data_IF_433869971246
#
_entry.id   IF_433869971246
#
_cell.length_a   1.000
_cell.length_b   1.000
_cell.length_c   1.000
_cell.angle_alpha   90.00
_cell.angle_beta   90.00
_cell.angle_gamma   90.00
#
_symmetry.space_group_name_H-M   'P 1'
#
loop_
_entity.id
_entity.type
_entity.pdbx_description
1 polymer ?
#
# COMPACT_ATOMS: atom_id res chain seq x y z
N UNK A 1 -27.03 -4.34 16.46
CA UNK A 1 -26.35 -2.51 16.46
C UNK A 1 -25.03 -2.07 17.28
N UNK A 2 -24.63 -2.52 18.26
CA UNK A 2 -23.52 -2.78 18.80
C UNK A 2 -22.08 -3.25 18.04
N UNK A 3 -22.59 -4.02 17.31
CA UNK A 3 -21.56 -4.42 16.60
C UNK A 3 -20.84 -3.92 15.30
N UNK A 4 -21.82 -3.11 14.31
CA UNK A 4 -21.80 -2.22 13.40
C UNK A 4 -20.69 -0.89 13.46
N UNK A 5 -20.69 -0.51 14.71
CA UNK A 5 -20.01 0.65 15.13
C UNK A 5 -18.65 0.34 15.69
N UNK A 6 -18.26 -1.10 16.17
CA UNK A 6 -17.27 -1.81 16.17
C UNK A 6 -16.22 -1.65 15.36
N UNK A 7 -17.17 -2.10 14.06
CA UNK A 7 -16.20 -2.24 12.68
C UNK A 7 -16.19 -0.91 12.25
N UNK A 8 -16.83 -0.09 12.24
CA UNK A 8 -16.25 1.37 12.15
C UNK A 8 -15.19 2.10 12.66
N UNK A 9 -14.56 1.34 14.21
CA UNK A 9 -13.97 2.06 14.61
C UNK A 9 -12.43 1.74 14.34
N UNK A 10 -12.92 0.53 14.12
CA UNK A 10 -11.42 -0.83 13.46
C UNK A 10 -10.88 -0.24 11.86
N UNK A 11 -11.71 0.41 11.32
CA UNK A 11 -11.29 0.49 9.51
C UNK A 11 -10.25 1.86 9.61
N UNK A 12 -9.32 1.55 8.90
CA UNK A 12 -8.31 2.81 8.55
C UNK A 12 -8.98 3.80 7.49
N UNK A 13 -9.47 4.94 8.07
CA UNK A 13 -9.58 5.85 7.15
C UNK A 13 -8.55 6.60 6.90
N UNK A 14 -8.71 7.17 5.76
CA UNK A 14 -7.29 7.42 4.50
C UNK A 14 -7.72 8.99 5.11
N UNK A 15 -8.17 9.60 5.17
CA UNK A 15 -8.52 11.23 5.83
C UNK A 15 -7.58 11.11 7.27
N UNK A 16 -7.37 10.25 8.16
CA UNK A 16 -6.74 10.10 9.13
C UNK A 16 -5.03 9.39 8.95
N UNK A 17 -4.94 8.54 7.73
CA UNK A 17 -3.76 8.85 7.08
C UNK A 17 -2.95 10.23 6.32
N UNK A 18 -3.48 10.58 5.85
CA UNK A 18 -2.97 11.97 5.37
C UNK A 18 -3.30 13.06 6.25
N UNK A 19 -3.53 13.34 7.79
CA UNK A 19 -3.92 14.20 8.38
C UNK A 19 -2.37 13.83 9.34
N UNK A 20 -2.00 12.59 9.34
CA UNK A 20 -0.74 12.60 10.38
C UNK A 20 0.25 13.46 10.24
N UNK A 21 0.98 14.35 10.96
CA UNK A 21 1.90 15.09 10.28
C UNK A 21 3.57 14.78 10.72
N UNK A 22 3.92 13.23 10.71
CA UNK A 22 5.00 12.91 11.35
C UNK A 22 4.66 12.23 10.24
N UNK A 23 5.99 12.54 9.39
CA UNK A 23 6.28 12.01 7.72
C UNK A 23 6.66 10.36 7.95
N UNK A 24 7.20 9.73 8.99
CA UNK A 24 7.52 8.09 9.24
C UNK A 24 6.63 7.65 9.28
N UNK A 25 5.51 8.10 10.47
CA UNK A 25 4.30 8.09 10.47
C UNK A 25 3.73 7.65 9.90
N UNK A 26 3.37 8.90 9.07
CA UNK A 26 2.02 9.02 7.83
C UNK A 26 2.43 7.78 6.75
N UNK A 27 4.05 6.91 6.75
CA UNK A 27 3.95 6.26 5.59
C UNK A 27 3.92 4.92 6.09
N UNK A 28 3.79 4.93 7.56
CA UNK A 28 3.44 3.63 7.76
C UNK A 28 2.01 3.05 8.19
N UNK A 29 1.34 4.57 8.41
CA UNK A 29 -0.21 4.49 8.34
C UNK A 29 -0.91 4.30 7.03
N UNK A 30 0.02 4.49 6.24
CA UNK A 30 -0.27 4.47 4.44
C UNK A 30 -0.14 2.82 4.28
N UNK A 31 0.61 2.35 4.62
CA UNK A 31 1.02 1.02 4.42
C UNK A 31 -0.09 0.01 4.99
N UNK A 32 -0.34 -0.06 6.65
CA UNK A 32 -1.50 0.09 7.16
C UNK A 32 -2.61 0.02 6.21
N UNK A 33 -3.26 1.11 5.50
CA UNK A 33 -4.27 1.04 5.10
C UNK A 33 -4.48 0.54 3.93
N UNK A 34 -2.77 0.34 3.02
CA UNK A 34 -2.92 -0.40 2.09
C UNK A 34 -2.85 -2.01 1.90
N UNK A 35 -2.48 -2.65 3.02
CA UNK A 35 -2.78 -3.90 3.74
C UNK A 35 -4.26 -4.24 4.11
N UNK A 36 -4.99 -3.41 4.74
CA UNK A 36 -6.22 -3.56 4.97
C UNK A 36 -6.87 -3.42 3.86
N UNK A 37 -6.63 -2.64 2.87
CA UNK A 37 -7.83 -2.66 1.54
C UNK A 37 -7.52 -4.30 0.61
N UNK A 38 -6.14 -4.57 0.92
CA UNK A 38 -5.85 -5.84 0.15
C UNK A 38 -6.46 -6.84 1.32
N UNK A 39 -6.53 -6.90 2.13
CA UNK A 39 -7.40 -7.70 2.68
C UNK A 39 -8.87 -7.78 2.44
N UNK A 40 -9.38 -6.71 2.29
CA UNK A 40 -10.91 -6.04 1.51
C UNK A 40 -10.98 -6.40 1.08
N UNK A 41 -10.64 -6.96 -0.36
CA UNK A 41 -10.02 -6.96 -1.41
C UNK A 41 -10.14 -8.50 -1.60
N UNK A 42 -9.88 -9.43 -1.00
CA UNK A 42 -10.02 -10.70 -0.83
C UNK A 42 -11.31 -10.90 -0.50
N UNK A 43 -12.07 -10.59 0.83
CA UNK A 43 -12.99 -10.65 0.99
C UNK A 43 -13.96 -10.73 0.00
N UNK A 44 -14.45 -9.32 -0.74
CA UNK A 44 -14.94 -8.72 -1.83
C UNK A 44 -14.90 -9.87 -3.06
N UNK A 45 -13.75 -10.45 -3.30
CA UNK A 45 -13.22 -11.53 -4.03
C UNK A 45 -14.11 -12.59 -3.70
N UNK A 46 -14.59 -13.01 -3.11
CA UNK A 46 -15.10 -14.52 -2.44
C UNK A 46 -16.48 -14.03 -2.42
N UNK A 47 -17.06 -12.55 -2.03
CA UNK A 47 -18.96 -12.35 -2.19
C UNK A 47 -18.69 -11.97 -3.44
N UNK A 48 -18.28 -11.68 -4.54
CA UNK A 48 -18.82 -11.52 -5.90
C UNK A 48 -18.92 -9.73 -5.61
N UNK A 49 -18.48 -8.70 -4.89
CA UNK A 49 -18.86 -7.90 -5.04
C UNK A 49 -18.08 -7.18 -5.47
N UNK A 50 -17.88 -6.57 -7.23
CA UNK A 50 -16.98 -6.44 -8.13
C UNK A 50 -16.43 -4.96 -8.13
N UNK A 51 -17.57 -3.79 -7.97
CA UNK A 51 -17.55 -2.43 -7.48
C UNK A 51 -16.50 -2.17 -6.26
N UNK A 52 -16.60 -3.15 -5.55
CA UNK A 52 -16.06 -2.93 -3.78
C UNK A 52 -14.77 -3.64 -4.49
N UNK A 53 -14.65 -5.08 -4.61
CA UNK A 53 -13.57 -5.54 -4.81
C UNK A 53 -12.31 -4.30 -5.59
N UNK A 54 -12.84 -3.64 -6.55
CA UNK A 54 -12.33 -2.82 -7.50
C UNK A 54 -11.28 -1.39 -6.92
N UNK A 55 -12.62 -1.15 -5.50
CA UNK A 55 -11.92 -0.21 -5.05
C UNK A 55 -11.23 -0.66 -4.18
N UNK A 56 -11.46 -1.49 -3.06
CA UNK A 56 -10.08 -2.09 -2.75
C UNK A 56 -8.89 -2.27 -3.06
N UNK A 57 -8.97 -2.74 -4.31
CA UNK A 57 -7.16 -3.08 -5.08
C UNK A 57 -6.87 -1.98 -5.24
N UNK A 58 -7.75 -0.54 -5.92
CA UNK A 58 -7.37 0.58 -5.84
C UNK A 58 -6.32 1.32 -5.05
N UNK A 59 -6.84 1.01 -3.77
CA UNK A 59 -6.93 1.30 -2.45
C UNK A 59 -5.29 1.45 -1.92
N UNK A 60 -5.40 -0.30 -2.52
CA UNK A 60 -3.77 -0.85 -1.82
C UNK A 60 -2.95 -0.25 -2.60
N UNK A 61 -2.71 0.09 -3.86
CA UNK A 61 -2.00 0.99 -4.79
C UNK A 61 -1.85 1.94 -4.14
N UNK A 62 -3.30 3.18 -3.85
CA UNK A 62 -3.10 4.10 -3.49
C UNK A 62 -2.30 4.23 -2.17
N UNK A 63 -2.21 3.42 -1.25
CA UNK A 63 -1.40 3.53 0.50
C UNK A 63 0.09 3.57 -0.02
N UNK A 64 0.25 2.77 -1.17
CA UNK A 64 1.77 1.89 -1.09
C UNK A 64 2.28 3.28 -1.85
N UNK A 65 1.72 3.90 -2.40
CA UNK A 65 2.18 5.45 -3.54
C UNK A 65 2.32 6.23 -2.56
N UNK A 66 1.40 6.38 -1.85
CA UNK A 66 1.17 7.67 -0.42
C UNK A 66 2.45 7.26 0.38
N UNK A 67 2.85 5.99 0.73
CA UNK A 67 3.97 5.55 1.81
C UNK A 67 4.85 6.11 1.29
N UNK A 68 5.34 6.32 -0.30
CA UNK A 68 6.64 6.47 -1.01
C UNK A 68 6.59 7.91 -1.22
N UNK A 69 5.35 8.87 -1.50
CA UNK A 69 5.63 10.09 -1.33
C UNK A 69 5.75 10.46 -0.18
N UNK A 70 5.19 10.08 1.12
CA UNK A 70 5.78 10.65 2.48
C UNK A 70 6.91 10.53 2.88
N UNK A 71 7.60 8.94 2.35
CA UNK A 71 9.77 8.89 2.83
C UNK A 71 9.89 9.82 1.51
N UNK A 72 9.44 10.29 0.83
CA UNK A 72 10.02 11.39 -0.02
C UNK A 72 10.59 13.10 0.36
N UNK A 73 8.67 12.88 0.81
CA UNK A 73 8.57 14.08 1.65
C UNK A 73 9.79 14.44 2.67
N UNK A 74 10.82 13.78 3.30
CA UNK A 74 11.36 13.92 4.39
C UNK A 74 12.34 14.59 4.08
N UNK A 75 13.12 14.62 2.51
CA UNK A 75 13.84 15.35 1.94
C UNK A 75 15.45 15.01 2.10
N UNK A 76 15.29 14.19 2.57
CA UNK A 76 16.86 13.49 2.83
C UNK A 76 17.46 12.21 1.67
N UNK A 77 18.57 12.13 1.20
CA UNK A 77 18.81 11.40 0.45
C UNK A 77 18.42 9.85 0.97
N UNK A 78 17.86 8.82 0.28
CA UNK A 78 17.65 7.33 0.70
C UNK A 78 18.64 6.76 1.45
N UNK A 79 19.76 6.97 1.27
CA UNK A 79 21.06 6.13 2.02
C UNK A 79 20.84 6.62 3.76
N UNK A 80 19.84 8.06 3.98
CA UNK A 80 20.21 8.09 5.18
C UNK A 80 18.99 7.99 5.91
N UNK A 81 18.13 7.33 4.97
CA UNK A 81 16.88 7.83 5.59
C UNK A 81 16.46 5.07 5.76
N UNK A 82 17.42 5.10 5.05
CA UNK A 82 17.39 3.19 5.17
C UNK A 82 16.89 2.59 6.03
N UNK A 83 16.60 3.07 7.23
CA UNK A 83 15.96 2.72 8.31
C UNK A 83 14.48 2.72 8.25
N UNK A 84 13.88 3.55 7.47
CA UNK A 84 12.44 3.65 6.79
C UNK A 84 12.01 3.28 5.56
N UNK A 85 13.30 3.37 4.41
CA UNK A 85 13.04 2.41 3.32
C UNK A 85 13.07 0.88 3.35
N UNK A 86 13.98 0.44 4.00
CA UNK A 86 14.05 -1.09 4.23
C UNK A 86 12.94 -1.55 4.62
N UNK A 87 12.27 -1.11 6.06
CA UNK A 87 10.54 -1.90 6.26
C UNK A 87 9.78 -1.42 5.28
N UNK A 88 9.97 -0.51 4.75
CA UNK A 88 9.04 -0.35 3.58
C UNK A 88 9.18 -0.84 1.72
N UNK A 89 10.22 -1.39 2.03
CA UNK A 89 9.96 -1.95 0.44
C UNK A 89 9.84 -3.57 1.06
N UNK A 90 10.35 -3.98 2.11
CA UNK A 90 9.76 -5.22 2.49
C UNK A 90 8.18 -5.34 2.74
N UNK A 91 7.40 -4.28 3.23
CA UNK A 91 5.85 -4.48 3.50
C UNK A 91 5.44 -4.21 2.11
N UNK A 92 5.81 -3.70 1.16
CA UNK A 92 5.04 -3.33 0.26
C UNK A 92 5.82 -4.35 -1.18
N UNK A 93 6.54 -5.29 -0.74
CA UNK A 93 7.29 -6.56 -1.65
C UNK A 93 6.36 -7.43 -1.17
N UNK A 94 5.64 -7.28 -0.13
CA UNK A 94 5.12 -8.65 0.71
C UNK A 94 3.37 -8.19 0.40
N UNK A 95 2.62 -7.20 0.09
CA UNK A 95 1.83 -6.93 -0.78
C UNK A 95 1.71 -7.15 -2.28
N UNK A 96 2.74 -6.67 -2.97
CA UNK A 96 3.01 -7.18 -4.27
C UNK A 96 2.84 -8.55 -4.79
N UNK A 97 3.26 -9.47 -3.50
CA UNK A 97 3.45 -11.07 -3.49
C UNK A 97 1.95 -11.15 -3.21
N UNK A 98 1.27 -10.99 -2.57
CA UNK A 98 -0.45 -10.95 -2.12
C UNK A 98 -1.19 -10.31 -3.71
N UNK A 99 -0.63 -9.30 -4.36
CA UNK A 99 -1.21 -9.16 -5.07
C UNK A 99 -1.40 -9.78 -6.50
N UNK A 100 -0.40 -10.65 -6.70
CA UNK A 100 0.20 -11.29 -7.44
C UNK A 100 -0.72 -12.51 -7.74
N UNK A 101 -0.96 -13.15 -6.04
CA UNK A 101 -1.86 -14.21 -6.07
C UNK A 101 -3.05 -14.09 -6.63
N UNK A 102 -3.55 -13.06 -6.11
CA UNK A 102 -5.08 -12.65 -6.27
C UNK A 102 -5.46 -11.98 -7.64
N UNK A 103 -4.14 -11.67 -8.51
CA UNK A 103 -4.48 -11.69 -9.74
C UNK A 103 -4.98 -12.96 -10.51
N UNK A 104 -4.11 -14.20 -9.92
CA UNK A 104 -4.00 -15.57 -10.62
C UNK A 104 -5.64 -16.00 -10.10
N UNK A 105 -6.39 -15.60 -8.95
CA UNK A 105 -7.65 -16.08 -8.73
C UNK A 105 -8.95 -14.99 -9.67
N UNK A 106 -8.20 -13.83 -9.82
CA UNK A 106 -9.12 -12.79 -10.45
C UNK A 106 -9.99 -13.72 -11.74
N UNK A 107 -11.21 -12.64 -11.65
CA UNK A 107 -12.52 -12.97 -12.76
C UNK A 107 -11.84 -11.99 -13.95
N UNK A 108 -12.44 -12.72 -14.94
CA UNK A 108 -11.91 -11.74 -16.08
C UNK A 108 -12.38 -10.23 -16.37
N UNK A 109 -13.75 -10.30 -15.13
CA UNK A 109 -13.95 -8.49 -14.54
C UNK A 109 -13.43 -8.28 -13.87
N UNK A 110 -12.85 -8.78 -13.04
CA UNK A 110 -12.20 -8.06 -11.89
C UNK A 110 -10.46 -8.04 -12.25
N UNK A 111 -9.87 -8.79 -13.16
CA UNK A 111 -8.39 -8.85 -13.49
C UNK A 111 -7.92 -7.58 -13.93
N UNK A 112 -8.66 -6.53 -14.66
CA UNK A 112 -7.89 -5.17 -14.94
C UNK A 112 -6.99 -4.73 -13.85
N UNK A 113 -8.23 -4.39 -12.88
CA UNK A 113 -7.88 -3.78 -11.47
C UNK A 113 -6.75 -4.40 -11.12
N UNK A 114 -6.91 -5.28 -10.83
CA UNK A 114 -5.22 -6.40 -10.04
C UNK A 114 -4.37 -5.97 -11.05
N UNK A 115 -4.09 -6.06 -12.19
CA UNK A 115 -3.46 -5.81 -12.88
C UNK A 115 -2.42 -4.27 -13.21
N UNK A 116 -3.94 -3.12 -13.22
CA UNK A 116 -3.45 -2.15 -12.39
C UNK A 116 -2.52 -1.92 -11.63
N UNK A 117 -3.62 -2.15 -10.46
CA UNK A 117 -2.63 -2.50 -9.10
C UNK A 117 -0.88 -2.66 -8.70
N UNK A 118 -0.88 -4.36 -9.44
CA UNK A 118 0.65 -4.65 -9.41
C UNK A 118 1.51 -4.00 -9.97
N UNK A 119 0.85 -3.45 -11.17
CA UNK A 119 1.70 -2.37 -11.99
C UNK A 119 2.19 -1.45 -11.41
N UNK A 120 1.57 -0.56 -10.43
CA UNK A 120 1.47 0.78 -9.95
C UNK A 120 2.27 0.20 -8.43
N UNK A 121 2.28 -1.50 -7.67
CA UNK A 121 3.23 -1.69 -6.24
C UNK A 121 4.12 -2.08 -6.89
N UNK A 122 4.25 -2.60 -8.09
CA UNK A 122 5.92 -2.86 -9.11
C UNK A 122 6.49 -1.47 -8.83
N UNK A 123 6.09 -0.38 -9.36
CA UNK A 123 6.97 0.81 -9.65
C UNK A 123 7.31 1.68 -8.01
N UNK A 124 6.44 0.98 -7.27
CA UNK A 124 6.66 2.00 -5.83
C UNK A 124 7.57 0.62 -5.76
N UNK A 125 7.40 -0.87 -5.31
CA UNK A 125 8.71 -1.67 -4.92
C UNK A 125 10.37 -1.33 -5.78
N UNK A 126 10.28 -0.79 -7.24
CA UNK A 126 11.07 -0.82 -7.60
C UNK A 126 12.06 0.69 -7.37
N UNK A 127 11.46 1.69 -6.87
CA UNK A 127 11.49 2.94 -6.43
C UNK A 127 11.95 2.81 -4.87
N UNK A 128 11.55 2.25 -4.01
CA UNK A 128 12.01 1.55 -2.72
C UNK A 128 13.09 1.30 -2.65
N UNK A 129 13.05 -0.12 -3.70
CA UNK A 129 14.34 -1.01 -3.55
C UNK A 129 15.81 -0.30 -4.24
N UNK A 130 15.46 1.00 -5.75
CA UNK A 130 16.34 1.69 -5.54
C UNK A 130 17.31 2.68 -4.37
N UNK A 131 16.03 3.00 -3.60
CA UNK A 131 16.53 3.80 -2.41
C UNK A 131 17.56 3.04 -1.47
N UNK A 132 16.97 1.63 -0.90
CA UNK A 132 17.62 0.70 -0.34
C UNK A 132 19.11 0.78 -0.63
N UNK A 133 18.84 0.60 -1.79
CA UNK A 133 20.17 0.05 -2.75
C UNK A 133 20.92 1.29 -2.94
N UNK A 134 20.66 2.43 -3.09
CA UNK A 134 21.49 4.03 -3.43
C UNK A 134 22.64 3.51 -2.49
N UNK A 135 24.18 4.46 -3.24
CA UNK A 135 24.81 4.49 -2.39
C UNK A 135 24.94 6.14 -1.96
N UNK A 136 25.57 6.32 -0.60
CA UNK A 136 25.29 8.09 -0.11
C UNK A 136 26.78 8.24 -1.17
N UNK A 137 26.27 9.97 -1.78
CA UNK A 137 27.01 10.95 -2.43
C UNK A 137 27.89 11.01 -2.17
N UNK A 138 29.42 10.63 -2.70
CA UNK A 138 30.53 11.20 -2.20
C UNK A 138 30.21 12.95 -2.18
N UNK A 139 30.61 13.09 -0.91
CA UNK A 139 30.90 14.48 -0.83
C UNK A 139 32.00 15.50 -1.27
#
# INVERSE_FOLDING_TARGET
>A
MFSLVLLTILAIDWEAVRAEPVLEKRAQRALDFAQERLTEARKHYESGDDAAFTKAVNGTAEGAEYCLASLAAMGKHPSQNVRHYKPAEMRVRELLRRITTLRNDASIEQRPAVVESERRLTAVHETLLDGVMSKRPRS
#
